data_IF_009832221679
#
_entry.id   IF_009832221679
#
_cell.length_a   1.000
_cell.length_b   1.000
_cell.length_c   1.000
_cell.angle_alpha   90.00
_cell.angle_beta   90.00
_cell.angle_gamma   90.00
#
_symmetry.space_group_name_H-M   'P 1'
#
loop_
_entity.id
_entity.type
_entity.pdbx_description
1 polymer ?
#
# COMPACT_ATOMS: atom_id res chain seq x y z
N UNK A 1 -13.58 -20.39 28.99
CA UNK A 1 -12.00 -19.61 29.52
C UNK A 1 -11.58 -18.88 28.58
N UNK A 2 -11.31 -17.64 29.14
CA UNK A 2 -10.46 -16.73 27.95
C UNK A 2 -8.94 -17.00 27.93
N UNK A 3 -8.51 -16.99 27.40
CA UNK A 3 -7.15 -17.24 27.23
C UNK A 3 -6.29 -15.90 27.71
N UNK A 4 -5.07 -15.96 28.50
CA UNK A 4 -5.14 -14.40 29.47
C UNK A 4 -3.76 -14.10 28.57
N UNK A 5 -3.50 -14.96 27.54
CA UNK A 5 -2.36 -14.23 26.68
C UNK A 5 -3.15 -13.45 25.71
N UNK A 6 -4.38 -13.45 25.23
CA UNK A 6 -4.93 -13.02 24.44
C UNK A 6 -5.82 -11.47 25.08
N UNK A 7 -5.95 -12.00 26.35
CA UNK A 7 -6.93 -10.69 27.37
C UNK A 7 -5.79 -9.20 27.15
N UNK A 8 -4.30 -9.68 27.66
CA UNK A 8 -3.63 -9.28 27.75
C UNK A 8 -3.40 -7.82 26.37
N UNK A 9 -2.92 -9.07 25.06
CA UNK A 9 -3.40 -8.50 23.57
C UNK A 9 -4.41 -7.35 23.52
N UNK A 10 -5.45 -7.63 23.84
CA UNK A 10 -6.80 -6.78 23.69
C UNK A 10 -6.52 -5.35 24.52
N UNK A 11 -6.35 -5.61 25.46
CA UNK A 11 -6.23 -4.54 27.04
C UNK A 11 -5.50 -3.68 25.89
N UNK A 12 -4.04 -4.33 25.21
CA UNK A 12 -3.43 -3.45 25.20
C UNK A 12 -3.75 -2.13 24.36
N UNK A 13 -4.33 -2.84 22.90
CA UNK A 13 -4.84 -2.23 21.59
C UNK A 13 -6.00 -1.17 22.05
N UNK A 14 -6.87 -1.40 23.30
CA UNK A 14 -7.78 -0.89 23.84
C UNK A 14 -7.25 0.49 24.84
N UNK A 15 -6.45 0.21 24.83
CA UNK A 15 -5.35 1.24 25.68
C UNK A 15 -4.59 2.47 24.44
N UNK A 16 -4.33 1.75 23.65
CA UNK A 16 -3.69 2.23 22.75
C UNK A 16 -4.96 3.30 21.43
N UNK A 17 -5.74 2.40 21.38
CA UNK A 17 -7.21 3.39 21.02
C UNK A 17 -8.14 4.41 21.30
N UNK A 18 -7.91 4.19 23.06
CA UNK A 18 -8.28 5.12 23.93
C UNK A 18 -7.63 6.30 23.85
N UNK A 19 -6.22 5.79 23.97
CA UNK A 19 -5.40 7.13 23.80
C UNK A 19 -5.12 8.37 22.70
N UNK A 20 -5.54 7.40 21.44
CA UNK A 20 -5.19 8.14 20.13
C UNK A 20 -6.38 8.44 19.83
N UNK A 21 -8.10 8.11 20.27
CA UNK A 21 -9.35 8.93 20.22
C UNK A 21 -9.38 10.13 21.68
N UNK A 22 -9.23 9.83 22.46
CA UNK A 22 -9.83 10.96 23.52
C UNK A 22 -8.58 12.00 23.78
N UNK A 23 -7.43 11.57 23.84
CA UNK A 23 -6.19 12.19 24.07
C UNK A 23 -5.89 13.20 22.42
N UNK A 24 -6.42 13.09 21.86
CA UNK A 24 -6.34 13.35 20.17
C UNK A 24 -5.11 12.98 20.05
N UNK A 25 -4.11 12.14 20.49
CA UNK A 25 -2.88 11.96 19.91
C UNK A 25 -2.56 11.16 18.82
N UNK A 26 -2.56 11.56 17.89
CA UNK A 26 -2.42 11.57 15.98
C UNK A 26 -1.25 10.98 16.04
N UNK A 27 -1.07 9.52 15.37
CA UNK A 27 0.54 9.17 14.96
C UNK A 27 0.49 9.78 13.90
N UNK A 28 1.82 10.39 13.93
CA UNK A 28 2.68 11.46 12.75
C UNK A 28 3.19 10.31 11.53
N UNK A 29 3.45 10.52 10.28
CA UNK A 29 3.84 9.57 9.57
C UNK A 29 5.41 10.04 9.52
N UNK A 30 5.92 9.64 9.25
CA UNK A 30 7.45 9.89 10.05
C UNK A 30 8.52 8.88 8.08
N UNK A 31 7.70 7.86 7.34
CA UNK A 31 7.70 7.63 6.33
C UNK A 31 6.63 7.27 5.18
N UNK A 32 7.15 7.31 3.84
CA UNK A 32 5.90 7.14 2.93
C UNK A 32 6.95 6.66 1.47
N UNK A 33 6.89 5.67 1.12
CA UNK A 33 7.24 5.19 -0.21
C UNK A 33 5.94 4.72 -1.39
N UNK A 34 5.67 5.18 -2.55
CA UNK A 34 5.35 4.35 -3.52
C UNK A 34 6.44 3.76 -4.51
N UNK A 35 5.63 3.08 -4.88
CA UNK A 35 5.70 2.07 -5.76
C UNK A 35 5.08 1.13 -6.84
N UNK A 36 5.54 1.56 -7.83
CA UNK A 36 4.58 0.56 -9.06
C UNK A 36 4.12 1.43 -9.84
N UNK A 37 2.92 1.49 -10.48
CA UNK A 37 2.43 2.48 -11.35
C UNK A 37 3.12 3.16 -12.29
N UNK A 38 3.17 4.55 -12.33
CA UNK A 38 4.19 5.42 -12.80
C UNK A 38 5.45 5.62 -12.29
N UNK A 39 5.53 5.30 -10.91
CA UNK A 39 6.97 5.36 -10.42
C UNK A 39 7.74 3.87 -10.91
N UNK A 40 9.22 4.48 -11.22
CA UNK A 40 10.01 3.80 -11.32
C UNK A 40 10.61 3.05 -10.05
N UNK A 41 9.73 2.97 -9.30
CA UNK A 41 10.02 1.96 -7.94
C UNK A 41 9.73 0.60 -8.33
N UNK A 42 10.35 -0.12 -8.48
CA UNK A 42 9.82 -1.93 -7.92
C UNK A 42 9.16 -1.82 -6.51
N UNK A 43 7.84 -2.89 -6.48
CA UNK A 43 6.99 -3.04 -5.27
C UNK A 43 7.96 -3.54 -4.23
N UNK A 44 8.89 -4.31 -4.76
CA UNK A 44 9.90 -5.29 -3.94
C UNK A 44 10.94 -4.61 -3.57
N UNK A 45 11.47 -3.56 -3.99
CA UNK A 45 12.55 -3.07 -3.35
C UNK A 45 11.61 -1.60 -2.40
N UNK A 46 10.81 -1.64 -2.51
CA UNK A 46 10.09 -0.70 -2.05
C UNK A 46 9.91 -0.91 -0.65
N UNK A 47 9.26 -2.40 -0.54
CA UNK A 47 8.88 -3.13 0.40
C UNK A 47 10.39 -3.15 1.46
N UNK A 48 11.41 -3.66 0.38
CA UNK A 48 13.01 -3.99 1.41
C UNK A 48 12.97 -2.80 2.15
N UNK A 49 13.35 -1.56 1.92
CA UNK A 49 13.57 -0.29 2.37
C UNK A 49 12.82 -0.09 3.56
N UNK A 50 11.48 -0.50 3.28
CA UNK A 50 10.52 -0.13 4.13
C UNK A 50 10.76 -1.22 5.46
N UNK A 51 11.35 -2.35 5.06
CA UNK A 51 11.37 -3.42 6.28
C UNK A 51 12.53 -2.90 6.99
N UNK A 52 13.43 -2.07 6.19
CA UNK A 52 15.28 -1.80 7.00
C UNK A 52 14.59 -0.44 8.00
N UNK A 53 13.75 0.45 7.31
CA UNK A 53 13.56 1.38 7.98
C UNK A 53 12.61 1.30 9.75
N UNK A 54 11.95 0.59 9.25
CA UNK A 54 10.86 -0.03 10.45
C UNK A 54 11.77 -0.65 11.89
N UNK A 55 13.15 -2.13 11.19
CA UNK A 55 13.68 -2.30 11.56
C UNK A 55 14.95 -1.42 12.50
N UNK A 56 15.08 -0.29 12.01
CA UNK A 56 16.18 0.71 12.68
C UNK A 56 15.36 1.17 13.57
N UNK A 57 14.18 1.70 13.38
CA UNK A 57 13.22 2.40 14.51
C UNK A 57 13.11 1.39 15.37
N UNK A 58 12.75 0.47 15.44
CA UNK A 58 12.45 -0.76 16.25
C UNK A 58 14.22 -1.17 17.27
N UNK A 59 15.02 -0.86 16.71
CA UNK A 59 16.38 -1.14 17.59
C UNK A 59 16.57 0.17 18.28
N UNK A 60 15.87 1.35 17.97
CA UNK A 60 16.38 2.46 18.58
C UNK A 60 14.79 2.53 19.72
N UNK A 61 14.01 2.08 19.44
CA UNK A 61 13.13 1.08 21.04
C UNK A 61 11.57 2.88 20.25
N UNK A 62 11.82 2.90 19.13
CA UNK A 62 11.15 4.31 18.48
C UNK A 62 9.09 2.90 18.05
N UNK A 63 8.23 2.73 18.77
CA UNK A 63 7.07 1.99 18.46
C UNK A 63 6.75 2.66 17.10
N UNK A 64 6.28 1.94 15.97
CA UNK A 64 5.87 2.38 14.71
C UNK A 64 4.34 1.73 14.55
N UNK A 65 3.30 2.18 14.04
CA UNK A 65 2.54 1.77 13.21
C UNK A 65 2.42 1.72 11.89
N UNK A 66 2.16 0.68 11.38
CA UNK A 66 2.28 0.07 9.68
C UNK A 66 1.21 0.55 8.96
N UNK A 67 1.35 0.75 7.66
CA UNK A 67 -0.07 1.37 6.79
C UNK A 67 1.02 0.47 5.43
N UNK A 68 0.25 -0.46 5.03
CA UNK A 68 0.88 -0.96 3.89
C UNK A 68 -0.34 -1.04 2.96
N UNK A 69 -0.86 0.10 1.94
CA UNK A 69 -1.78 -0.32 0.87
C UNK A 69 -1.41 -0.72 -0.51
N UNK A 70 -2.36 -1.84 -1.16
CA UNK A 70 -1.86 -2.10 -1.93
C UNK A 70 -3.36 -2.06 -3.05
N UNK A 71 -2.88 -1.31 -4.18
CA UNK A 71 -3.66 -1.41 -5.52
C UNK A 71 -3.53 -2.22 -6.40
N UNK A 72 -4.21 -3.58 -6.48
CA UNK A 72 -3.75 -4.58 -7.91
C UNK A 72 -4.13 -3.82 -9.29
N UNK A 73 -4.78 -2.83 -9.32
CA UNK A 73 -4.95 -2.47 -10.60
C UNK A 73 -6.09 -3.13 -11.28
N UNK A 74 -6.36 -2.49 -12.33
CA UNK A 74 -8.10 -2.97 -13.05
C UNK A 74 -7.80 -4.81 -13.66
N UNK A 75 -8.60 -5.36 -13.15
CA UNK A 75 -8.52 -6.37 -13.89
C UNK A 75 -8.43 -7.15 -15.25
N UNK A 76 -8.88 -6.21 -16.13
CA UNK A 76 -8.33 -6.35 -17.63
C UNK A 76 -6.99 -6.30 -17.74
N UNK A 77 -6.17 -5.60 -16.83
CA UNK A 77 -4.54 -5.94 -16.99
C UNK A 77 -3.63 -7.00 -16.61
N UNK A 78 -4.43 -7.81 -15.97
CA UNK A 78 -3.85 -9.12 -15.52
C UNK A 78 -3.25 -10.17 -16.55
N UNK A 79 -2.85 -11.06 -16.51
CA UNK A 79 -2.39 -11.83 -17.40
C UNK A 79 -3.62 -13.05 -17.96
N UNK A 80 -4.15 -13.36 -17.05
CA UNK A 80 -5.05 -14.25 -16.23
C UNK A 80 -6.62 -13.58 -16.78
N UNK A 81 -6.82 -12.36 -17.10
CA UNK A 81 -8.36 -11.84 -17.66
C UNK A 81 -8.46 -11.78 -19.11
N UNK A 82 -9.01 -12.44 -19.53
CA UNK A 82 -9.91 -12.26 -21.24
C UNK A 82 -10.85 -11.52 -21.33
N UNK A 83 -10.87 -10.45 -21.29
CA UNK A 83 -12.13 -9.45 -21.55
C UNK A 83 -12.69 -9.51 -23.25
N UNK A 84 -13.34 -9.87 -23.98
CA UNK A 84 -13.40 -9.97 -25.26
C UNK A 84 -14.26 -8.68 -25.61
N UNK A 85 -13.93 -8.42 -26.56
CA UNK A 85 -15.25 -7.23 -26.90
C UNK A 85 -15.05 -7.35 -28.57
N UNK A 86 -16.47 -7.31 -29.05
CA UNK A 86 -16.87 -7.24 -30.43
C UNK A 86 -16.97 -5.97 -30.87
N UNK A 87 -15.76 -5.70 -32.23
CA UNK A 87 -15.67 -4.52 -32.66
C UNK A 87 -16.37 -4.57 -34.14
N UNK A 88 -17.49 -3.60 -34.63
CA UNK A 88 -17.68 -3.56 -36.05
C UNK A 88 -16.70 -3.08 -36.76
N UNK A 89 -15.94 -3.62 -38.09
CA UNK A 89 -15.72 -3.30 -38.81
C UNK A 89 -16.23 -1.67 -39.36
N UNK A 90 -15.42 -0.53 -39.98
CA UNK A 90 -16.66 0.41 -40.04
C UNK A 90 -16.68 0.60 -41.43
N UNK A 91 -15.79 -0.15 -42.20
CA UNK A 91 -16.45 -0.33 -43.58
C UNK A 91 -17.37 -1.37 -43.75
N UNK A 92 -16.52 -2.66 -43.96
CA UNK A 92 -17.16 -3.74 -43.97
C UNK A 92 -18.46 -4.55 -43.48
N UNK A 93 -18.41 -4.25 -42.23
CA UNK A 93 -19.85 -3.70 -41.59
C UNK A 93 -19.87 -5.45 -40.74
N UNK A 94 -18.45 -6.60 -41.11
CA UNK A 94 -18.65 -7.70 -40.09
C UNK A 94 -18.33 -7.44 -38.75
N UNK A 95 -17.83 -7.60 -37.56
CA UNK A 95 -17.88 -7.85 -36.65
C UNK A 95 -16.40 -8.91 -36.33
N UNK A 96 -15.36 -7.72 -35.52
CA UNK A 96 -14.09 -8.54 -35.30
C UNK A 96 -14.16 -9.04 -33.57
N UNK A 97 -13.77 -9.97 -32.95
CA UNK A 97 -12.97 -9.95 -31.31
C UNK A 97 -12.03 -9.59 -31.56
N UNK A 98 -11.73 -9.03 -30.23
CA UNK A 98 -11.00 -8.16 -29.95
C UNK A 98 -10.78 -8.59 -28.54
N UNK A 99 -9.33 -8.57 -27.69
CA UNK A 99 -9.41 -8.61 -26.34
C UNK A 99 -9.79 -6.68 -26.03
N UNK A 100 -10.03 -6.68 -24.75
CA UNK A 100 -10.37 -5.49 -24.32
C UNK A 100 -9.08 -4.53 -23.90
N UNK A 101 -8.06 -4.68 -23.75
CA UNK A 101 -6.82 -4.83 -23.35
C UNK A 101 -6.11 -3.73 -24.60
N UNK A 102 -6.23 -4.91 -25.69
CA UNK A 102 -5.53 -4.72 -27.16
C UNK A 102 -6.25 -3.44 -27.65
N UNK A 103 -7.66 -3.11 -27.33
CA UNK A 103 -8.66 -2.18 -27.90
C UNK A 103 -8.71 -0.72 -27.31
N UNK A 104 -8.99 -0.99 -25.62
CA UNK A 104 -8.63 0.41 -25.02
C UNK A 104 -7.11 0.94 -24.62
N UNK A 105 -6.74 2.13 -25.70
CA UNK A 105 -5.81 2.91 -25.28
C UNK A 105 -5.35 3.32 -24.08
N UNK A 106 -6.34 3.49 -23.12
CA UNK A 106 -6.47 4.08 -21.64
C UNK A 106 -6.51 2.47 -20.64
N UNK A 107 -6.57 1.42 -21.20
CA UNK A 107 -5.83 0.18 -20.46
C UNK A 107 -4.39 -0.11 -20.20
N UNK A 108 -3.83 0.71 -21.28
CA UNK A 108 -1.71 0.25 -21.45
C UNK A 108 -1.32 1.29 -20.54
N UNK A 109 -1.95 2.22 -20.07
CA UNK A 109 -1.31 3.11 -19.13
C UNK A 109 -2.06 3.48 -17.60
N UNK A 110 -3.10 2.01 -17.52
CA UNK A 110 -3.12 1.53 -16.00
C UNK A 110 -2.50 0.55 -15.39
N UNK A 111 -2.24 1.35 -14.16
CA UNK A 111 -1.08 0.28 -13.27
C UNK A 111 -1.37 -0.52 -13.21
N UNK A 112 -0.89 -1.80 -13.41
CA UNK A 112 -0.86 -3.55 -13.23
C UNK A 112 -0.72 -3.43 -11.65
N UNK A 113 0.19 -2.92 -10.85
CA UNK A 113 0.38 -2.98 -9.32
C UNK A 113 0.75 -1.52 -8.67
N UNK A 114 0.25 -0.91 -7.84
CA UNK A 114 0.86 0.19 -7.09
C UNK A 114 0.83 -0.09 -5.39
N UNK A 115 1.41 0.11 -4.34
CA UNK A 115 1.95 0.03 -3.55
C UNK A 115 2.19 1.31 -2.92
N UNK A 116 2.20 1.31 -1.22
CA UNK A 116 2.45 2.48 -0.80
C UNK A 116 2.32 1.74 0.53
N UNK A 117 4.00 2.00 1.04
CA UNK A 117 4.41 1.71 2.02
C UNK A 117 4.57 2.76 3.16
N UNK A 118 4.11 3.36 4.66
CA UNK A 118 4.05 4.32 5.21
C UNK A 118 4.08 3.50 7.05
N UNK A 119 4.81 4.43 7.38
CA UNK A 119 4.82 4.05 9.28
C UNK A 119 4.94 5.59 9.89
N UNK A 120 4.66 5.01 11.28
CA UNK A 120 3.71 5.94 11.55
C UNK A 120 4.40 6.14 13.08
N UNK A 121 4.82 7.31 13.86
CA UNK A 121 5.28 6.89 15.14
C UNK A 121 4.27 8.18 16.25
N UNK A 122 4.64 7.79 17.33
CA UNK A 122 4.01 8.98 18.24
C UNK A 122 4.87 10.33 17.88
N UNK A 123 3.97 11.13 17.85
CA UNK A 123 4.45 12.80 17.95
C UNK A 123 5.88 13.13 18.26
N UNK A 124 6.29 12.80 19.82
CA UNK A 124 7.01 12.80 21.09
C UNK A 124 8.57 11.96 20.14
N UNK A 125 8.62 11.18 19.32
CA UNK A 125 9.29 10.51 18.61
C UNK A 125 10.25 11.12 17.05
N UNK A 126 9.14 11.68 16.32
CA UNK A 126 9.01 12.11 14.81
C UNK A 126 10.60 12.79 14.59
N UNK A 127 11.18 13.87 15.39
CA UNK A 127 11.93 14.24 14.80
C UNK A 127 13.55 13.29 15.24
N UNK A 128 13.08 12.72 16.12
CA UNK A 128 14.38 11.57 16.05
C UNK A 128 14.75 10.49 14.73
N UNK A 129 13.11 9.72 14.72
CA UNK A 129 12.97 8.86 14.06
C UNK A 129 12.97 9.62 12.62
N UNK A 130 12.71 10.98 11.82
CA UNK A 130 13.07 11.55 11.12
C UNK A 130 14.91 11.57 10.96
N UNK A 131 15.70 11.81 12.09
CA UNK A 131 17.21 11.98 11.84
C UNK A 131 17.56 10.37 11.57
N UNK A 132 16.55 9.44 11.76
CA UNK A 132 17.28 8.15 11.81
C UNK A 132 16.75 7.45 10.42
N UNK A 133 15.91 8.14 9.41
CA UNK A 133 15.61 7.82 8.16
C UNK A 133 15.84 8.86 7.43
N UNK A 134 16.96 7.84 6.54
CA UNK A 134 17.81 9.26 5.28
C UNK A 134 16.43 9.42 4.13
N UNK A 135 16.83 10.68 3.18
CA UNK A 135 15.76 11.11 2.69
C UNK A 135 15.50 9.84 1.40
#
# INVERSE_FOLDING_TARGET
>A
MLNPALDNGIGKISEIASKLFMERKILKRVFEERAGGLDKVQPDSAQARWSEHKNRLEREKIWTAEDIFENKGPKINRPDYHLKVLRKHPIEGWYQVKELRDHSGVAHFLPERECTFRLFCKESHVTRAKQLLPD
#
